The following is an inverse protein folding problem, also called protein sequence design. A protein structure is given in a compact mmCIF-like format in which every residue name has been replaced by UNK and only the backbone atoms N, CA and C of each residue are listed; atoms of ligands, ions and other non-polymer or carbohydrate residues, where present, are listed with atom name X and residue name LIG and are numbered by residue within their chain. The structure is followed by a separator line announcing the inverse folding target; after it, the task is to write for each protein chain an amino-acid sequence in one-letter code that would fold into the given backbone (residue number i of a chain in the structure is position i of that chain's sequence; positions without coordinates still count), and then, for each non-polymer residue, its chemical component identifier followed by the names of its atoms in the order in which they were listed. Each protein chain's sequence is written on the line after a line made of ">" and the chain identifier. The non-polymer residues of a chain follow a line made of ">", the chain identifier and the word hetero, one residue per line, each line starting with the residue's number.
data_IF_179427151764
#
_entry.id   IF_179427151764
#
_cell.length_a   1.000
_cell.length_b   1.000
_cell.length_c   1.000
_cell.angle_alpha   90.00
_cell.angle_beta   90.00
_cell.angle_gamma   90.00
#
_symmetry.space_group_name_H-M   'P 1'
#
loop_
_entity.id
_entity.type
_entity.pdbx_description
1 polymer ?
#
# COMPACT_ATOMS: atom_id res chain seq x y z
N UNK A 1 6.91 36.96 -40.23
CA UNK A 1 8.27 36.32 -40.32
C UNK A 1 8.00 34.95 -40.31
N UNK A 2 8.95 34.50 -41.78
CA UNK A 2 8.92 33.35 -42.37
C UNK A 2 8.85 31.96 -40.97
N UNK A 3 8.07 30.90 -41.31
CA UNK A 3 8.63 29.72 -39.94
C UNK A 3 9.71 29.05 -40.15
N UNK A 4 10.56 29.72 -41.31
CA UNK A 4 11.95 29.11 -41.20
C UNK A 4 12.74 30.28 -40.51
N UNK A 5 12.60 31.55 -40.09
CA UNK A 5 13.14 32.86 -39.44
C UNK A 5 13.19 32.15 -38.22
N UNK A 6 11.89 31.62 -37.37
CA UNK A 6 11.71 30.87 -35.93
C UNK A 6 13.39 30.32 -35.54
N UNK A 7 13.73 30.46 -34.47
CA UNK A 7 14.77 29.89 -33.75
C UNK A 7 14.10 28.18 -33.37
N UNK A 8 15.00 26.94 -33.58
CA UNK A 8 14.48 25.82 -33.52
C UNK A 8 13.93 25.80 -32.15
N UNK A 9 14.17 26.44 -31.39
CA UNK A 9 13.92 25.60 -29.52
C UNK A 9 11.85 26.79 -29.52
N UNK A 10 12.15 27.80 -30.10
CA UNK A 10 10.46 28.10 -30.17
C UNK A 10 9.55 27.64 -31.30
N UNK A 11 10.15 26.93 -32.33
CA UNK A 11 9.08 25.97 -33.53
C UNK A 11 7.87 25.89 -32.75
N UNK A 12 6.52 25.70 -33.28
CA UNK A 12 5.40 24.70 -32.47
C UNK A 12 4.93 24.14 -33.83
N UNK A 13 4.27 23.01 -33.59
CA UNK A 13 3.95 21.88 -34.43
C UNK A 13 3.47 23.08 -35.84
N UNK A 14 2.37 23.98 -35.89
CA UNK A 14 1.81 24.69 -36.86
C UNK A 14 2.92 25.55 -37.75
N UNK A 15 3.89 25.81 -37.08
CA UNK A 15 5.19 26.12 -37.85
C UNK A 15 5.71 25.14 -38.81
N UNK A 16 5.92 24.16 -38.46
CA UNK A 16 6.55 22.77 -39.14
C UNK A 16 5.43 22.38 -40.14
N UNK A 17 4.07 22.81 -40.22
CA UNK A 17 3.28 22.55 -41.00
C UNK A 17 3.30 23.84 -42.54
N UNK A 18 3.47 25.05 -41.73
CA UNK A 18 3.91 26.26 -42.71
C UNK A 18 5.07 26.11 -43.32
N UNK A 19 6.48 25.60 -42.79
CA UNK A 19 7.73 25.09 -43.43
C UNK A 19 7.05 23.90 -44.25
N UNK A 20 6.48 22.71 -44.29
CA UNK A 20 6.01 21.99 -45.46
C UNK A 20 4.82 22.58 -46.33
N UNK A 21 4.08 23.41 -46.07
CA UNK A 21 3.66 23.82 -47.28
C UNK A 21 4.34 24.89 -48.56
N UNK A 22 5.28 25.67 -47.43
CA UNK A 22 5.98 26.31 -48.92
C UNK A 22 7.32 25.21 -49.29
N UNK A 23 7.78 23.89 -48.92
CA UNK A 23 8.70 23.35 -49.61
C UNK A 23 7.55 22.54 -50.45
N UNK A 24 5.86 22.50 -49.83
CA UNK A 24 5.07 22.02 -51.46
C UNK A 24 5.41 21.95 -52.21
N UNK A 25 5.39 24.04 -52.28
CA UNK A 25 4.67 25.02 -53.41
C UNK A 25 6.68 24.92 -54.16
N UNK A 26 7.05 24.53 -53.70
CA UNK A 26 8.96 24.72 -54.00
C UNK A 26 9.38 23.35 -54.89
N UNK A 27 8.53 22.32 -54.85
CA UNK A 27 7.98 21.11 -55.05
C UNK A 27 7.93 20.91 -56.63
N UNK A 28 6.54 21.45 -56.23
CA UNK A 28 5.36 21.92 -57.37
C UNK A 28 5.75 22.44 -58.35
N UNK A 29 6.88 23.59 -58.57
CA UNK A 29 7.62 24.94 -59.45
C UNK A 29 8.30 24.16 -59.70
N UNK A 30 9.27 22.74 -59.15
CA UNK A 30 10.26 22.01 -60.03
C UNK A 30 9.75 21.28 -60.65
N UNK A 31 8.77 20.73 -60.38
CA UNK A 31 7.91 19.10 -60.86
C UNK A 31 7.36 20.18 -61.73
N UNK A 32 6.91 21.26 -62.40
CA UNK A 32 6.31 21.76 -63.70
C UNK A 32 7.48 22.23 -64.81
N UNK A 33 8.79 22.82 -63.89
CA UNK A 33 9.79 22.83 -64.69
C UNK A 33 10.37 21.77 -65.78
N UNK A 34 10.82 20.70 -64.71
CA UNK A 34 11.92 19.97 -64.93
C UNK A 34 11.00 17.94 -65.11
N UNK A 35 10.02 18.37 -64.30
CA UNK A 35 8.81 16.39 -64.57
C UNK A 35 9.36 16.51 -63.00
N UNK A 36 8.95 15.38 -62.93
CA UNK A 36 8.48 14.47 -61.90
C UNK A 36 9.63 13.76 -60.99
N UNK A 37 10.03 13.01 -61.71
CA UNK A 37 11.17 11.91 -62.12
C UNK A 37 12.05 12.12 -61.23
N UNK A 38 13.03 14.04 -61.23
CA UNK A 38 13.55 14.36 -60.52
C UNK A 38 13.58 14.20 -58.83
N UNK A 39 12.38 14.27 -58.22
CA UNK A 39 11.92 14.49 -56.79
C UNK A 39 11.59 13.35 -56.28
N UNK A 40 11.08 11.94 -56.58
CA UNK A 40 10.75 10.81 -56.56
C UNK A 40 11.48 10.49 -55.83
N UNK A 41 12.55 9.97 -55.56
CA UNK A 41 13.79 9.78 -54.49
C UNK A 41 13.50 10.99 -53.18
N UNK A 42 13.72 12.31 -53.30
CA UNK A 42 14.04 13.15 -53.07
C UNK A 42 12.82 13.69 -51.66
N UNK A 43 11.69 13.92 -51.96
CA UNK A 43 10.36 13.81 -51.73
C UNK A 43 9.73 13.30 -50.83
N UNK A 44 9.92 11.70 -50.52
CA UNK A 44 9.94 11.12 -49.24
C UNK A 44 10.70 11.23 -48.12
N UNK A 45 12.42 11.93 -48.48
CA UNK A 45 13.44 11.81 -47.66
C UNK A 45 12.48 12.91 -46.83
N UNK A 46 12.06 14.39 -47.59
CA UNK A 46 12.01 15.60 -47.18
C UNK A 46 10.40 15.49 -45.87
N UNK A 47 9.57 14.80 -46.53
CA UNK A 47 8.40 14.26 -45.84
C UNK A 47 8.93 13.69 -44.41
N UNK A 48 10.15 12.30 -44.47
CA UNK A 48 10.66 11.92 -43.48
C UNK A 48 11.13 12.58 -42.24
N UNK A 49 11.88 14.18 -42.90
CA UNK A 49 12.54 14.87 -42.09
C UNK A 49 11.41 15.60 -41.23
N UNK A 50 10.31 16.02 -42.30
CA UNK A 50 9.18 16.81 -41.30
C UNK A 50 8.69 16.24 -40.43
N UNK A 51 8.55 15.40 -40.44
CA UNK A 51 8.09 14.39 -39.80
C UNK A 51 8.86 13.85 -38.43
N UNK A 52 10.16 13.95 -38.18
CA UNK A 52 10.77 13.59 -37.17
C UNK A 52 11.22 15.04 -36.60
N UNK A 53 10.71 16.37 -37.23
CA UNK A 53 11.13 17.80 -36.94
C UNK A 53 9.27 17.73 -35.92
N UNK A 54 8.46 17.37 -36.93
CA UNK A 54 6.94 17.52 -35.87
C UNK A 54 7.00 16.31 -34.43
N UNK A 55 7.48 15.35 -34.86
CA UNK A 55 7.72 14.70 -33.62
C UNK A 55 8.49 14.91 -32.29
N UNK A 56 9.97 15.70 -33.04
CA UNK A 56 10.52 16.58 -31.84
C UNK A 56 10.26 17.98 -30.88
N UNK A 57 9.36 18.68 -32.54
CA UNK A 57 8.67 19.60 -31.52
C UNK A 57 7.48 19.23 -30.84
N UNK A 58 6.96 18.10 -31.12
CA UNK A 58 6.09 17.55 -30.51
C UNK A 58 5.94 17.23 -29.00
N UNK A 59 7.25 16.75 -29.02
CA UNK A 59 7.98 15.81 -27.63
C UNK A 59 8.72 17.11 -26.97
N UNK A 60 9.01 18.08 -27.62
CA UNK A 60 9.95 19.21 -27.63
C UNK A 60 9.23 20.31 -27.04
N UNK A 61 8.38 20.41 -25.95
CA UNK A 61 8.10 20.90 -24.44
C UNK A 61 9.27 20.38 -23.11
N UNK A 62 10.26 20.69 -23.24
CA UNK A 62 10.94 20.64 -21.91
C UNK A 62 10.66 21.91 -21.70
N UNK A 63 10.09 23.02 -22.10
CA UNK A 63 9.08 24.00 -21.16
C UNK A 63 7.91 23.33 -20.31
N UNK A 64 7.16 21.95 -20.55
CA UNK A 64 5.90 21.45 -19.77
C UNK A 64 6.63 20.71 -18.42
N UNK A 65 7.73 20.16 -18.46
CA UNK A 65 8.11 19.14 -17.43
C UNK A 65 8.75 20.40 -16.56
N UNK A 66 9.05 21.23 -17.29
CA UNK A 66 10.39 21.97 -16.11
C UNK A 66 8.73 22.98 -15.76
N UNK A 67 8.02 23.30 -16.65
CA UNK A 67 7.04 24.26 -15.84
C UNK A 67 6.03 22.87 -14.64
N UNK A 68 5.66 21.89 -14.95
CA UNK A 68 5.33 21.11 -14.24
C UNK A 68 6.15 21.02 -12.94
N UNK A 69 7.35 20.73 -12.98
CA UNK A 69 8.39 21.07 -11.74
C UNK A 69 8.72 21.99 -11.00
N UNK A 70 8.39 23.10 -11.67
CA UNK A 70 8.21 24.56 -11.08
C UNK A 70 6.72 24.98 -10.40
N UNK A 71 5.68 24.09 -10.77
CA UNK A 71 4.76 24.07 -9.99
C UNK A 71 4.55 23.15 -8.57
N UNK A 72 4.99 22.29 -9.47
CA UNK A 72 5.37 21.41 -7.95
C UNK A 72 6.47 21.94 -6.94
N UNK A 73 7.65 22.38 -7.13
CA UNK A 73 8.27 23.14 -6.10
C UNK A 73 7.72 24.01 -5.40
N UNK A 74 6.70 25.14 -6.40
CA UNK A 74 5.86 26.23 -5.64
C UNK A 74 4.99 25.32 -4.70
N UNK A 75 4.01 24.13 -5.09
CA UNK A 75 3.46 23.55 -3.72
C UNK A 75 4.11 22.99 -3.15
N UNK A 76 5.04 22.39 -3.42
CA UNK A 76 5.85 21.94 -1.82
C UNK A 76 5.92 23.20 -1.10
N UNK A 77 6.64 24.42 -1.46
CA UNK A 77 7.09 25.45 -0.60
C UNK A 77 5.81 25.87 -0.09
N UNK A 78 4.29 26.12 -0.55
CA UNK A 78 3.38 26.30 0.16
C UNK A 78 3.21 25.31 1.17
N UNK A 79 3.20 23.81 0.87
CA UNK A 79 3.33 22.59 2.16
C UNK A 79 3.87 22.87 3.37
N UNK A 80 5.04 23.43 2.75
CA UNK A 80 6.18 23.50 4.10
C UNK A 80 5.92 24.55 5.03
N UNK A 81 5.31 25.95 4.36
CA UNK A 81 5.23 27.17 4.77
C UNK A 81 3.93 27.08 6.10
N UNK A 82 2.77 25.98 5.04
CA UNK A 82 1.50 26.20 6.11
C UNK A 82 1.69 25.16 7.34
N UNK A 83 2.94 24.17 6.97
CA UNK A 83 3.49 23.47 7.92
C UNK A 83 3.72 24.38 9.47
N UNK A 84 5.13 24.87 8.89
CA UNK A 84 6.03 25.79 9.87
C UNK A 84 4.42 26.67 10.75
N UNK A 85 3.74 27.47 9.72
CA UNK A 85 2.62 28.09 10.58
C UNK A 85 1.85 27.24 11.71
N UNK A 86 1.33 26.12 11.08
CA UNK A 86 0.87 25.09 11.92
C UNK A 86 1.29 24.81 12.95
N UNK A 87 2.63 24.70 13.06
CA UNK A 87 3.40 24.34 14.17
C UNK A 87 3.81 25.23 15.26
N UNK A 88 3.87 26.89 14.65
CA UNK A 88 4.18 27.60 15.12
C UNK A 88 2.44 28.42 15.99
N UNK A 89 1.59 27.71 15.37
CA UNK A 89 0.45 28.06 16.43
C UNK A 89 0.04 26.95 17.04
N UNK A 90 0.03 25.81 16.63
CA UNK A 90 0.09 24.49 18.30
C UNK A 90 1.29 25.02 19.28
N UNK A 91 1.97 25.43 18.50
CA UNK A 91 3.46 25.56 19.81
C UNK A 91 2.92 27.31 20.89
N UNK A 92 2.13 27.79 20.15
CA UNK A 92 1.45 28.98 21.11
C UNK A 92 0.02 28.62 21.95
N UNK A 93 -0.32 27.36 21.17
CA UNK A 93 -2.07 26.77 22.20
C UNK A 93 -1.15 26.16 23.59
N UNK A 94 0.42 25.48 22.47
CA UNK A 94 0.72 24.70 24.26
C UNK A 94 1.02 25.58 25.42
N UNK A 95 1.91 26.95 25.11
CA UNK A 95 2.20 27.85 25.66
C UNK A 95 0.78 28.59 26.47
N UNK A 96 0.07 28.92 25.58
CA UNK A 96 -1.42 28.68 26.47
C UNK A 96 -1.83 28.48 27.53
N UNK A 97 -1.91 26.85 27.38
CA UNK A 97 -1.90 25.69 28.31
C UNK A 97 -1.03 25.58 29.43
N UNK A 98 0.33 26.10 29.10
CA UNK A 98 0.86 25.98 30.13
C UNK A 98 0.93 27.28 30.72
N UNK A 99 0.24 28.41 30.66
CA UNK A 99 -0.22 29.21 31.14
C UNK A 99 -1.20 28.94 31.93
N UNK A 100 -2.28 29.19 31.63
CA UNK A 100 -3.72 28.24 32.35
C UNK A 100 -2.89 27.49 33.60
N UNK A 101 -2.55 26.41 33.18
CA UNK A 101 -1.97 25.48 33.94
C UNK A 101 -1.09 25.79 35.29
N UNK A 102 -0.08 26.42 34.97
CA UNK A 102 0.61 27.24 35.86
C UNK A 102 -0.39 28.64 36.79
N UNK A 103 -1.54 28.93 36.69
CA UNK A 103 -1.98 29.90 37.03
C UNK A 103 -3.16 28.79 38.01
N UNK A 104 -3.57 27.61 37.51
CA UNK A 104 -4.47 26.99 38.47
C UNK A 104 -3.65 26.06 39.88
N UNK A 105 -2.15 25.79 39.32
CA UNK A 105 -1.28 25.59 40.40
C UNK A 105 -1.24 26.34 41.28
N UNK A 106 -1.25 27.67 41.07
CA UNK A 106 -1.04 28.88 41.91
C UNK A 106 -2.08 29.03 42.94
N UNK A 107 -3.41 28.97 42.35
CA UNK A 107 -4.25 29.26 42.88
C UNK A 107 -4.38 27.74 43.77
N UNK A 108 -4.36 26.88 43.14
CA UNK A 108 -4.54 25.60 44.54
C UNK A 108 -3.44 25.83 45.83
N UNK A 109 -2.15 26.08 45.44
CA UNK A 109 -0.95 26.22 46.39
C UNK A 109 -1.53 27.62 46.86
N UNK A 110 -2.65 28.47 46.18
CA UNK A 110 -3.06 30.24 47.31
C UNK A 110 -3.90 29.25 48.11
N UNK A 111 -5.24 28.02 47.89
CA UNK A 111 -5.89 27.22 48.85
C UNK A 111 -5.08 26.47 49.86
N UNK A 112 -4.51 25.70 49.30
CA UNK A 112 -3.99 24.99 50.40
C UNK A 112 -3.26 25.74 51.81
N UNK A 113 -2.29 26.80 51.13
CA UNK A 113 -1.84 27.92 52.56
C UNK A 113 -2.39 28.27 53.37
N UNK A 114 -3.79 28.67 52.55
CA UNK A 114 -4.78 29.54 53.15
C UNK A 114 -5.97 28.78 54.39
N UNK A 115 -6.23 27.13 53.72
CA UNK A 115 -7.00 26.21 54.41
C UNK A 115 -5.97 25.64 55.52
N UNK A 116 -4.46 26.01 55.62
CA UNK A 116 -3.72 25.57 56.31
C UNK A 116 -2.96 26.77 57.49
N UNK A 117 -3.03 27.66 57.59
CA UNK A 117 -3.88 29.23 58.15
C UNK A 117 -4.50 28.96 59.06
N UNK A 118 -6.10 28.73 58.20
CA UNK A 118 -7.19 28.58 58.95
C UNK A 118 -7.00 27.49 60.01
N UNK A 119 -6.57 26.44 59.34
CA UNK A 119 -6.56 24.75 60.63
C UNK A 119 -5.93 25.33 61.59
N UNK A 120 -4.02 26.03 61.61
CA UNK A 120 -3.41 26.81 62.52
C UNK A 120 -4.48 27.44 63.66
N UNK A 121 -5.39 28.70 62.90
CA UNK A 121 -6.33 29.20 64.02
C UNK A 121 -7.22 28.34 64.52
N UNK A 122 -8.18 27.79 63.78
CA UNK A 122 -8.61 26.35 65.01
C UNK A 122 -7.83 25.92 65.79
N UNK A 123 -7.24 25.52 65.90
CA UNK A 123 -6.60 24.29 66.65
C UNK A 123 -5.85 25.41 67.88
N UNK A 124 -4.93 26.77 67.46
CA UNK A 124 -5.22 27.84 68.25
C UNK A 124 -6.55 28.43 68.95
N UNK A 125 -7.27 28.01 68.38
CA UNK A 125 -8.67 29.09 69.20
C UNK A 125 -9.17 27.56 70.33
N UNK A 126 -9.23 26.20 69.80
CA UNK A 126 -9.56 24.87 70.37
C UNK A 126 -8.57 24.94 72.12
N UNK A 127 -7.34 25.27 71.52
CA UNK A 127 -6.39 25.65 72.74
C UNK A 127 -6.80 26.52 73.85
N UNK A 128 -7.98 27.08 73.91
CA UNK A 128 -8.29 28.28 74.48
C UNK A 128 -9.42 28.35 75.13
N UNK A 129 -10.09 27.25 74.90
CA UNK A 129 -11.77 26.93 75.42
C UNK A 129 -11.49 26.07 76.81
N UNK A 130 -11.59 26.96 78.05
CA UNK A 130 -11.73 26.40 79.36
C UNK A 130 -13.12 26.19 79.14
N UNK A 131 -13.58 24.96 79.44
CA UNK A 131 -15.48 24.93 80.12
C UNK A 131 -15.99 25.43 81.11
N UNK A 132 -17.25 26.28 80.78
CA UNK A 132 -18.12 26.49 81.68
C UNK A 132 -19.50 26.76 81.26
N UNK A 133 -20.06 25.65 82.27
CA UNK A 133 -21.68 25.57 82.61
C UNK A 133 -23.01 25.52 81.50
N UNK A 134 -23.20 24.09 81.48
CA UNK A 134 -24.42 23.60 81.34
C UNK A 134 -25.53 24.73 82.02
N UNK A 135 -26.22 25.15 81.71
CA UNK A 135 -27.68 25.74 82.35
C UNK A 135 -28.76 25.55 81.75
N UNK A 136 -29.30 24.72 81.85
CA UNK A 136 -30.86 24.57 81.27
C UNK A 136 -31.48 25.87 82.20
N UNK A 137 -32.39 26.43 81.14
CA UNK A 137 -33.75 26.83 82.13
C UNK A 137 -34.70 26.80 80.80
N UNK A 138 -36.08 25.99 81.58
CA UNK A 138 -37.19 25.93 80.85
C UNK A 138 -37.48 27.13 80.52
N UNK A 139 -38.75 26.98 79.23
CA UNK A 139 -39.46 27.85 79.02
C UNK A 139 -40.04 27.26 77.58
N UNK A 140 -41.24 26.24 77.50
CA UNK A 140 -41.46 26.06 76.02
C UNK A 140 -42.31 26.68 74.69
N UNK A 141 -42.80 28.13 75.13
CA UNK A 141 -43.63 28.70 73.87
C UNK A 141 -43.29 29.91 73.38
N UNK A 142 -42.25 30.49 73.67
CA UNK A 142 -41.82 31.37 72.78
C UNK A 142 -40.25 31.00 72.17
N UNK A 143 -39.75 30.00 72.31
CA UNK A 143 -38.63 29.44 71.31
C UNK A 143 -39.57 29.17 70.56
N UNK A 144 -40.58 27.91 70.34
CA UNK A 144 -41.10 27.66 69.39
C UNK A 144 -41.46 27.95 68.20
N UNK A 145 -41.70 29.36 68.12
CA UNK A 145 -41.77 30.09 66.70
C UNK A 145 -40.26 30.42 66.41
N UNK A 146 -39.53 30.66 66.77
CA UNK A 146 -38.31 31.24 66.37
C UNK A 146 -37.70 29.93 65.98
N UNK A 147 -37.41 28.96 66.17
CA UNK A 147 -37.12 27.20 65.67
C UNK A 147 -38.21 26.90 64.56
N UNK A 148 -39.36 27.26 64.58
CA UNK A 148 -40.25 26.37 63.35
C UNK A 148 -40.04 27.68 62.17
N UNK A 149 -39.50 28.87 62.02
CA UNK A 149 -39.20 29.93 61.60
C UNK A 149 -37.98 29.59 61.22
N UNK A 150 -36.93 29.04 61.84
CA UNK A 150 -35.78 28.27 61.45
C UNK A 150 -36.29 27.05 60.63
N UNK A 151 -36.49 26.56 61.42
CA UNK A 151 -37.16 24.79 60.04
C UNK A 151 -37.70 24.94 59.26
N UNK A 152 -38.60 26.30 59.08
CA UNK A 152 -38.92 26.49 57.31
C UNK A 152 -38.07 27.01 56.81
N UNK A 153 -37.24 28.16 56.94
CA UNK A 153 -36.06 28.57 56.23
C UNK A 153 -35.12 27.45 55.86
N UNK A 154 -34.99 26.08 56.34
CA UNK A 154 -33.95 24.97 56.37
C UNK A 154 -35.11 24.76 55.30
N UNK A 155 -36.42 23.94 55.38
CA UNK A 155 -37.49 23.61 54.76
C UNK A 155 -36.75 23.80 53.24
N UNK A 156 -36.78 25.00 52.97
CA UNK A 156 -36.85 26.01 52.04
C UNK A 156 -35.56 26.05 51.19
N UNK A 157 -35.10 26.02 52.00
CA UNK A 157 -33.13 25.38 51.61
C UNK A 157 -33.24 24.16 51.18
N UNK A 158 -33.89 23.22 51.58
CA UNK A 158 -33.42 21.55 51.08
C UNK A 158 -34.24 22.01 50.29
N UNK A 159 -35.28 22.46 49.99
CA UNK A 159 -36.27 22.52 48.75
C UNK A 159 -35.64 22.96 47.56
N UNK A 160 -35.01 23.94 47.74
CA UNK A 160 -34.19 24.73 46.47
C UNK A 160 -33.11 23.78 46.47
N UNK A 161 -32.42 23.20 47.35
CA UNK A 161 -31.61 22.11 46.92
C UNK A 161 -31.73 20.98 45.93
N UNK A 162 -33.05 20.41 46.61
CA UNK A 162 -33.84 19.44 45.42
C UNK A 162 -34.20 19.91 44.24
N UNK A 163 -34.59 20.71 43.83
CA UNK A 163 -34.58 21.42 42.59
C UNK A 163 -33.50 21.83 41.84
N UNK A 164 -32.22 22.40 42.51
CA UNK A 164 -31.30 22.55 42.09
C UNK A 164 -30.76 21.24 41.39
N UNK A 165 -30.64 20.23 42.57
CA UNK A 165 -29.81 18.60 42.36
C UNK A 165 -31.22 18.18 41.06
N UNK A 166 -32.53 18.20 40.72
CA UNK A 166 -33.09 17.85 40.05
C UNK A 166 -32.37 18.57 38.41
N UNK A 167 -32.02 19.97 38.68
CA UNK A 167 -31.71 20.52 37.20
C UNK A 167 -31.05 19.90 36.86
N UNK A 168 -29.42 19.86 37.73
CA UNK A 168 -28.12 19.35 37.44
C UNK A 168 -28.13 18.08 36.65
N UNK A 169 -29.46 16.98 37.19
CA UNK A 169 -29.38 15.73 36.88
C UNK A 169 -29.78 15.76 35.48
N UNK A 170 -30.82 16.61 34.83
CA UNK A 170 -31.63 16.90 33.73
C UNK A 170 -30.40 17.35 32.97
N UNK A 171 -29.72 18.45 33.11
CA UNK A 171 -28.50 18.91 32.43
C UNK A 171 -27.04 17.64 31.96
N UNK A 172 -27.00 16.83 33.39
CA UNK A 172 -26.26 15.57 33.14
C UNK A 172 -26.69 15.23 32.30
N UNK A 173 -27.69 14.60 31.98
CA UNK A 173 -28.75 13.46 31.22
C UNK A 173 -28.81 13.99 29.65
N UNK A 174 -28.92 15.48 29.33
CA UNK A 174 -28.86 16.10 27.84
C UNK A 174 -27.18 15.98 27.73
N UNK A 175 -26.38 15.85 28.28
CA UNK A 175 -24.70 15.73 27.77
C UNK A 175 -24.64 14.34 28.16
N UNK A 176 -25.30 13.38 29.05
CA UNK A 176 -24.68 12.17 28.10
C UNK A 176 -25.42 11.60 27.05
N UNK A 177 -26.76 12.04 26.60
CA UNK A 177 -27.20 11.77 24.86
C UNK A 177 -26.10 12.14 24.35
N UNK A 178 -25.68 13.75 24.35
CA UNK A 178 -24.64 14.63 23.63
C UNK A 178 -23.71 13.59 23.33
N UNK A 179 -22.96 13.27 24.36
CA UNK A 179 -21.96 12.16 24.25
C UNK A 179 -22.05 11.31 23.98
N UNK A 180 -23.45 10.18 23.89
CA UNK A 180 -23.83 9.36 23.30
C UNK A 180 -23.70 9.36 22.05
N UNK A 181 -24.26 10.10 21.55
CA UNK A 181 -24.37 10.60 19.68
C UNK A 181 -22.59 11.21 19.19
N UNK A 182 -21.74 12.01 19.67
CA UNK A 182 -20.52 11.70 19.28
C UNK A 182 -19.80 10.72 19.35
N UNK A 183 -19.98 9.94 20.03
CA UNK A 183 -19.46 8.88 20.38
C UNK A 183 -20.00 7.47 19.19
N UNK A 184 -21.33 7.45 18.62
CA UNK A 184 -21.46 7.02 17.59
C UNK A 184 -20.86 7.94 16.18
N UNK A 185 -20.91 8.72 16.15
CA UNK A 185 -20.68 9.70 15.20
C UNK A 185 -18.62 9.41 14.94
N UNK A 186 -18.29 8.84 16.51
CA UNK A 186 -16.81 8.57 16.37
C UNK A 186 -16.34 7.21 15.78
N UNK A 187 -17.47 6.25 16.37
CA UNK A 187 -17.27 4.85 15.54
C UNK A 187 -17.61 4.28 14.20
N UNK A 188 -18.59 5.47 13.69
CA UNK A 188 -18.90 5.31 12.05
C UNK A 188 -17.29 5.66 11.15
N UNK A 189 -16.71 6.75 11.98
CA UNK A 189 -15.57 7.57 11.39
C UNK A 189 -14.79 6.55 11.26
N UNK A 190 -14.29 5.90 12.44
CA UNK A 190 -13.31 5.30 12.59
C UNK A 190 -13.63 3.55 11.74
N UNK A 191 -14.96 3.23 11.68
CA UNK A 191 -15.06 2.24 10.51
C UNK A 191 -15.08 2.85 8.55
N UNK A 192 -15.35 4.27 8.67
CA UNK A 192 -14.94 4.47 7.55
C UNK A 192 -13.71 4.93 7.23
N UNK A 193 -12.68 4.80 8.32
CA UNK A 193 -11.30 5.08 8.08
C UNK A 193 -10.62 3.63 7.90
N UNK A 194 -10.78 2.73 8.61
CA UNK A 194 -10.55 1.73 8.39
C UNK A 194 -10.52 0.95 6.68
N UNK A 195 -12.22 1.51 5.98
CA UNK A 195 -12.30 1.23 4.77
C UNK A 195 -11.32 1.81 3.48
N UNK A 196 -11.13 2.94 3.94
CA UNK A 196 -10.55 3.71 3.40
C UNK A 196 -8.60 3.74 3.21
N UNK A 197 -8.10 3.19 4.22
CA UNK A 197 -6.71 2.46 4.73
C UNK A 197 -6.93 0.97 4.03
N UNK A 198 -7.68 0.19 4.21
CA UNK A 198 -7.85 -1.06 3.04
C UNK A 198 -7.74 -0.82 2.01
N UNK A 199 -8.99 0.07 1.17
CA UNK A 199 -8.86 0.36 0.18
C UNK A 199 -7.25 1.02 -0.92
N UNK A 200 -6.57 2.03 -0.16
CA UNK A 200 -5.58 2.60 -0.10
C UNK A 200 -4.10 1.48 -0.49
N UNK A 201 -4.01 0.62 0.72
CA UNK A 201 -3.56 -0.54 0.79
C UNK A 201 -3.92 -1.46 -0.73
N UNK A 202 -5.11 -1.86 -0.84
CA UNK A 202 -5.35 -2.68 -2.29
C UNK A 202 -4.68 -1.83 -3.36
N UNK A 203 -5.09 -0.69 -3.45
CA UNK A 203 -4.52 0.08 -4.92
C UNK A 203 -3.14 0.70 -4.78
N UNK A 204 -2.72 0.40 -3.69
CA UNK A 204 -0.69 0.58 -3.52
C UNK A 204 -0.68 -1.24 -4.18
N UNK A 205 -0.91 -2.04 -3.50
CA UNK A 205 -0.40 -3.56 -4.26
C UNK A 205 -0.82 -3.66 -5.92
N UNK A 206 -1.87 -3.20 -6.41
CA UNK A 206 -2.01 -2.84 -7.46
C UNK A 206 -0.85 -2.85 -7.75
N UNK A 207 -0.80 -1.11 -7.55
CA UNK A 207 0.75 -0.54 -8.32
C UNK A 207 2.03 -0.55 -8.31
N UNK A 208 2.56 -1.21 -6.87
CA UNK A 208 3.11 -2.32 -6.95
C UNK A 208 3.17 -3.18 -7.97
N UNK A 209 2.48 -4.13 -8.25
CA UNK A 209 2.26 -5.09 -9.47
C UNK A 209 2.41 -4.51 -10.84
N UNK A 210 1.42 -3.56 -11.10
CA UNK A 210 1.84 -2.91 -12.08
C UNK A 210 3.18 -2.51 -12.83
N UNK A 211 3.63 -1.79 -12.11
CA UNK A 211 5.14 -1.18 -12.06
C UNK A 211 6.14 -2.79 -12.18
N UNK A 212 5.71 -3.64 -11.40
CA UNK A 212 7.01 -4.84 -11.79
C UNK A 212 6.56 -5.25 -13.17
N UNK A 213 5.23 -5.73 -13.30
CA UNK A 213 4.64 -5.93 -14.99
C UNK A 213 5.18 -4.78 -15.88
N UNK A 214 5.09 -3.68 -15.77
CA UNK A 214 5.95 -2.70 -16.85
C UNK A 214 7.30 -2.92 -17.02
N UNK A 215 8.01 -3.36 -15.54
CA UNK A 215 9.71 -3.15 -15.79
C UNK A 215 10.29 -4.59 -16.57
N UNK A 216 9.00 -5.71 -15.76
CA UNK A 216 9.89 -6.90 -16.76
C UNK A 216 9.33 -6.71 -17.96
N UNK A 217 8.60 -6.09 -18.84
CA UNK A 217 8.13 -6.10 -20.18
C UNK A 217 9.23 -4.96 -20.96
N UNK A 218 9.49 -3.72 -19.86
CA UNK A 218 10.87 -2.84 -20.80
C UNK A 218 12.05 -3.83 -20.74
N UNK A 219 12.21 -4.54 -19.95
CA UNK A 219 13.42 -5.59 -19.74
C UNK A 219 13.41 -6.61 -20.98
N UNK A 220 12.19 -7.12 -21.15
CA UNK A 220 11.68 -8.15 -22.62
C UNK A 220 12.17 -7.41 -24.12
N UNK A 221 11.32 -5.65 -24.12
CA UNK A 221 11.89 -5.42 -25.31
C UNK A 221 13.08 -5.02 -25.37
N UNK A 222 13.85 -4.45 -24.26
CA UNK A 222 15.30 -4.45 -24.39
C UNK A 222 16.22 -5.20 -24.68
N UNK A 223 15.77 -6.84 -24.18
CA UNK A 223 16.86 -8.05 -24.67
C UNK A 223 16.13 -8.44 -25.99
N UNK A 224 15.04 -8.07 -26.58
CA UNK A 224 14.99 -8.18 -28.30
C UNK A 224 15.37 -7.29 -29.10
N UNK A 225 15.62 -6.06 -28.50
CA UNK A 225 16.27 -5.10 -29.41
C UNK A 225 17.40 -5.43 -28.90
N UNK A 226 18.55 -6.19 -27.97
CA UNK A 226 19.70 -6.28 -28.68
C UNK A 226 19.85 -7.30 -29.60
N UNK A 227 18.70 -8.62 -29.29
CA UNK A 227 18.97 -9.52 -29.97
C UNK A 227 18.84 -9.29 -31.79
N UNK A 228 17.83 -8.19 -32.06
CA UNK A 228 17.53 -7.61 -33.20
C UNK A 228 18.94 -7.39 -33.72
N UNK A 229 19.64 -6.10 -33.42
CA UNK A 229 20.66 -5.62 -33.28
C UNK A 229 21.75 -6.49 -33.54
N UNK A 230 21.86 -7.65 -32.57
CA UNK A 230 22.82 -8.88 -33.28
C UNK A 230 22.60 -9.20 -34.49
N UNK A 231 21.40 -10.20 -34.67
CA UNK A 231 21.13 -10.57 -36.35
C UNK A 231 21.26 -9.40 -37.00
N UNK A 232 20.83 -7.79 -37.18
CA UNK A 232 21.35 -7.06 -37.82
C UNK A 232 23.04 -7.52 -38.26
N UNK A 233 23.45 -7.26 -37.04
CA UNK A 233 25.03 -7.48 -37.09
C UNK A 233 25.65 -8.93 -38.00
N UNK A 234 25.29 -9.94 -37.63
CA UNK A 234 25.27 -10.84 -38.49
C UNK A 234 24.82 -10.88 -40.19
N UNK A 235 23.86 -10.52 -40.46
CA UNK A 235 23.22 -10.08 -41.85
C UNK A 235 24.09 -8.94 -42.53
N UNK A 236 24.65 -8.23 -42.01
CA UNK A 236 25.91 -7.46 -42.46
C UNK A 236 26.86 -7.92 -43.04
N UNK A 237 27.73 -9.14 -41.51
CA UNK A 237 28.81 -9.43 -42.15
C UNK A 237 28.79 -10.52 -42.98
N UNK A 238 27.47 -11.76 -43.29
CA UNK A 238 26.89 -12.58 -44.53
C UNK A 238 26.94 -11.82 -45.37
N UNK A 239 26.45 -10.29 -45.70
CA UNK A 239 26.26 -9.78 -46.87
C UNK A 239 27.91 -9.66 -47.27
N UNK A 240 28.59 -8.78 -46.57
CA UNK A 240 30.09 -8.71 -46.70
C UNK A 240 30.80 -9.98 -47.23
N UNK A 241 30.53 -10.88 -46.67
CA UNK A 241 31.11 -12.25 -47.33
C UNK A 241 31.19 -12.97 -48.62
N UNK A 242 29.16 -12.61 -48.82
CA UNK A 242 28.47 -12.86 -50.03
C UNK A 242 29.23 -12.19 -51.31
N UNK A 243 29.31 -10.80 -50.76
CA UNK A 243 29.60 -9.91 -51.81
C UNK A 243 31.45 -10.13 -52.08
N UNK A 244 32.38 -10.78 -51.41
CA UNK A 244 33.53 -10.65 -50.96
C UNK A 244 33.59 -11.94 -52.48
N UNK A 245 32.77 -13.05 -51.96
CA UNK A 245 33.01 -14.93 -52.35
C UNK A 245 32.68 -14.53 -53.88
N UNK A 246 31.44 -13.27 -54.39
CA UNK A 246 31.46 -13.34 -55.57
C UNK A 246 31.81 -12.25 -56.09
N UNK A 247 32.91 -11.87 -55.42
CA UNK A 247 33.59 -10.94 -56.13
C UNK A 247 35.25 -11.76 -56.62
N UNK A 248 35.28 -13.08 -55.84
CA UNK A 248 36.48 -13.94 -56.16
C UNK A 248 35.84 -14.40 -57.24
N UNK A 249 34.34 -14.48 -57.35
CA UNK A 249 33.97 -15.78 -58.44
C UNK A 249 33.99 -14.99 -59.87
N UNK A 250 33.97 -13.74 -59.63
CA UNK A 250 33.80 -12.73 -61.06
C UNK A 250 35.45 -12.91 -61.46
N UNK A 251 36.03 -12.91 -60.68
CA UNK A 251 37.21 -13.01 -60.83
C UNK A 251 38.29 -14.07 -61.27
N UNK A 252 37.89 -15.55 -60.45
CA UNK A 252 38.19 -16.80 -61.44
C UNK A 252 37.62 -16.72 -62.62
N UNK A 253 35.89 -16.57 -63.02
CA UNK A 253 35.51 -16.42 -64.57
C UNK A 253 36.11 -15.34 -65.02
N UNK A 254 36.34 -14.63 -64.69
CA UNK A 254 37.74 -13.60 -65.96
C UNK A 254 38.66 -14.66 -66.15
N UNK A 255 38.86 -15.75 -65.89
CA UNK A 255 40.26 -16.03 -65.79
C UNK A 255 39.88 -17.24 -66.60
N UNK A 256 38.57 -17.72 -66.56
CA UNK A 256 38.69 -18.96 -67.23
C UNK A 256 37.13 -18.95 -68.40
N UNK A 257 37.58 -18.78 -69.63
CA UNK A 257 36.74 -19.11 -70.98
C UNK A 257 37.78 -18.48 -72.02
N UNK A 258 38.06 -19.59 -73.53
CA UNK A 258 38.94 -21.09 -73.48
C UNK A 258 39.98 -20.80 -73.92
N UNK A 259 40.60 -21.59 -73.89
CA UNK A 259 41.50 -22.84 -74.72
C UNK A 259 40.81 -23.86 -74.98
N UNK A 260 40.39 -24.64 -76.05
CA UNK A 260 40.34 -25.36 -76.64
C UNK A 260 39.85 -27.15 -76.06
N UNK A 261 39.23 -27.82 -76.71
CA UNK A 261 39.29 -28.91 -77.15
C UNK A 261 39.16 -30.14 -76.14
N UNK A 262 38.13 -31.28 -76.07
CA UNK A 262 38.16 -32.29 -76.59
C UNK A 262 36.97 -33.32 -76.12
N UNK A 263 35.89 -33.54 -76.50
CA UNK A 263 35.23 -34.36 -77.09
C UNK A 263 35.95 -35.65 -76.65
N UNK A 264 35.83 -36.82 -75.57
CA UNK A 264 35.60 -38.28 -75.47
C UNK A 264 34.78 -38.73 -74.75
N UNK A 265 34.07 -40.04 -75.56
CA UNK A 265 32.85 -40.51 -75.06
C UNK A 265 33.08 -41.55 -73.70
N UNK A 266 32.25 -41.72 -73.13
CA UNK A 266 31.58 -43.23 -72.77
C UNK A 266 32.37 -44.23 -71.66
N UNK A 267 32.24 -45.21 -71.03
CA UNK A 267 30.71 -45.75 -70.29
C UNK A 267 30.19 -45.99 -69.10
N UNK A 268 28.99 -46.68 -68.44
CA UNK A 268 28.85 -46.18 -67.20
C UNK A 268 28.80 -48.01 -66.07
N UNK A 269 28.32 -47.72 -65.22
CA UNK A 269 27.93 -48.73 -64.26
C UNK A 269 28.60 -49.54 -62.85
N UNK A 270 28.33 -49.99 -61.79
CA UNK A 270 27.06 -49.84 -61.25
C UNK A 270 26.96 -50.18 -59.74
N UNK A 271 25.78 -49.89 -59.03
CA UNK A 271 25.18 -50.47 -57.53
C UNK A 271 26.02 -51.04 -56.23
N UNK A 272 25.95 -50.78 -55.22
CA UNK A 272 25.16 -51.25 -54.13
C UNK A 272 24.99 -50.90 -52.63
N UNK A 273 24.03 -50.80 -52.14
CA UNK A 273 24.10 -50.56 -50.86
C UNK A 273 24.88 -51.78 -49.78
N UNK A 274 25.61 -51.69 -49.08
CA UNK A 274 25.54 -52.28 -47.78
C UNK A 274 26.24 -51.16 -46.60
N UNK A 275 25.78 -51.77 -45.06
CA UNK A 275 25.67 -50.94 -43.78
C UNK A 275 27.36 -52.26 -43.36
N UNK A 276 28.00 -51.46 -41.99
CA UNK A 276 28.00 -51.47 -41.23
C UNK A 276 29.69 -51.12 -40.27
N UNK A 277 29.84 -50.49 -39.42
CA UNK A 277 30.61 -50.33 -38.95
C UNK A 277 31.98 -51.30 -38.18
N UNK A 278 33.25 -50.49 -37.62
CA UNK A 278 33.43 -49.75 -36.48
C UNK A 278 34.86 -49.63 -36.22
N UNK A 279 34.63 -48.43 -35.40
CA UNK A 279 35.67 -48.42 -34.26
C UNK A 279 37.05 -47.28 -34.30
N UNK A 280 37.25 -46.27 -34.22
CA UNK A 280 38.30 -46.18 -32.95
C UNK A 280 38.83 -44.62 -33.06
N UNK A 281 38.54 -43.31 -32.45
CA UNK A 281 39.49 -42.55 -31.27
C UNK A 281 40.48 -41.66 -32.19
N UNK A 282 40.09 -40.64 -31.68
CA UNK A 282 40.90 -39.45 -31.24
C UNK A 282 40.86 -38.09 -31.69
N UNK A 283 40.17 -37.49 -30.34
CA UNK A 283 40.38 -36.80 -29.57
C UNK A 283 40.92 -34.80 -30.23
N UNK A 284 39.81 -34.32 -29.95
CA UNK A 284 40.48 -32.93 -29.38
C UNK A 284 38.99 -31.79 -28.75
N UNK A 285 39.19 -31.62 -27.61
CA UNK A 285 38.53 -31.22 -26.72
C UNK A 285 38.57 -29.66 -26.78
N UNK A 286 37.38 -29.18 -26.33
CA UNK A 286 37.23 -27.74 -25.76
C UNK A 286 35.77 -27.79 -25.10
N UNK A 287 35.79 -27.97 -24.05
CA UNK A 287 35.37 -27.19 -22.15
C UNK A 287 33.87 -26.80 -22.48
N UNK A 288 33.46 -27.43 -22.06
CA UNK A 288 32.32 -27.14 -21.30
C UNK A 288 32.81 -27.08 -19.74
N UNK A 289 32.50 -26.09 -19.24
CA UNK A 289 32.74 -25.36 -18.06
C UNK A 289 31.66 -25.67 -17.16
N UNK A 290 31.36 -26.86 -16.57
CA UNK A 290 29.82 -27.43 -15.12
C UNK A 290 30.63 -28.65 -15.25
N UNK A 291 30.62 -28.86 -13.62
CA UNK A 291 31.09 -30.58 -12.85
C UNK A 291 32.53 -30.16 -12.37
N UNK A 292 32.49 -29.42 -10.81
CA UNK A 292 33.36 -30.17 -10.00
C UNK A 292 33.20 -29.08 -8.60
N UNK A 293 32.39 -29.54 -7.99
CA UNK A 293 32.76 -29.27 -6.17
C UNK A 293 31.59 -29.80 -5.47
N UNK A 294 31.08 -30.96 -5.93
CA UNK A 294 30.28 -31.62 -4.80
C UNK A 294 31.27 -31.85 -3.00
N UNK A 295 31.24 -31.31 -2.25
CA UNK A 295 31.63 -31.14 -1.51
C UNK A 295 31.06 -30.41 -0.14
N UNK A 296 30.83 -31.63 0.75
CA UNK A 296 30.05 -31.28 2.47
C UNK A 296 29.22 -30.97 2.53
N UNK A 297 28.04 -31.78 2.35
CA UNK A 297 26.68 -31.99 2.99
C UNK A 297 26.74 -32.04 4.59
N UNK A 298 28.30 -31.78 5.46
CA UNK A 298 28.68 -32.15 6.59
C UNK A 298 28.71 -30.12 7.50
N UNK A 299 29.00 -29.49 6.43
CA UNK A 299 29.28 -28.12 7.06
C UNK A 299 28.19 -27.37 7.20
N UNK A 300 27.26 -27.16 6.70
CA UNK A 300 26.04 -26.79 6.96
C UNK A 300 24.84 -27.08 8.10
N UNK A 301 25.26 -28.52 8.75
CA UNK A 301 24.77 -28.79 9.92
C UNK A 301 25.25 -28.25 11.46
N UNK A 302 26.43 -27.63 11.32
CA UNK A 302 27.24 -27.23 12.36
C UNK A 302 27.00 -25.71 12.81
N UNK A 303 26.19 -24.29 11.94
CA UNK A 303 26.07 -23.18 12.14
C UNK A 303 24.87 -23.17 12.85
N UNK A 304 23.97 -24.36 13.08
CA UNK A 304 22.84 -23.58 14.13
C UNK A 304 22.58 -24.84 14.97
N UNK A 305 23.98 -25.43 16.08
CA UNK A 305 23.67 -25.44 17.47
C UNK A 305 24.50 -24.94 18.14
N UNK A 306 23.83 -24.70 19.38
CA UNK A 306 24.26 -23.84 20.86
C UNK A 306 24.56 -22.05 20.49
N UNK A 307 23.95 -21.62 21.08
CA UNK A 307 23.55 -21.08 22.32
C UNK A 307 22.40 -21.17 22.98
N UNK A 308 21.58 -22.50 23.33
CA UNK A 308 20.96 -22.44 24.58
C UNK A 308 21.63 -23.24 25.28
N UNK A 309 21.86 -22.54 26.67
CA UNK A 309 22.54 -22.81 27.94
C UNK A 309 23.08 -21.45 28.75
N UNK A 310 21.85 -20.64 29.19
CA UNK A 310 22.44 -20.60 30.63
C UNK A 310 21.25 -20.32 31.18
N UNK A 311 21.07 -21.67 32.21
CA UNK A 311 20.08 -22.27 32.83
C UNK A 311 20.81 -21.52 34.75
N UNK A 312 19.80 -20.82 35.79
CA UNK A 312 19.62 -21.39 36.42
C UNK A 312 18.53 -21.22 37.12
N UNK A 313 17.96 -22.32 37.85
CA UNK A 313 17.24 -23.53 37.92
C UNK A 313 16.38 -21.91 39.53
N UNK A 314 15.34 -22.27 40.58
CA UNK A 314 15.36 -23.58 41.18
C UNK A 314 13.53 -23.93 40.66
N UNK A 315 12.95 -25.58 40.83
CA UNK A 315 12.78 -26.39 42.04
C UNK A 315 12.07 -26.22 42.06
N UNK A 316 10.62 -26.83 42.53
CA UNK A 316 9.98 -28.49 42.53
C UNK A 316 8.31 -28.51 42.39
N UNK A 317 8.14 -29.77 41.25
CA UNK A 317 6.66 -29.92 41.33
C UNK A 317 6.15 -30.11 42.81
N UNK A 318 4.57 -30.12 42.10
CA UNK A 318 4.10 -31.35 42.60
C UNK A 318 2.81 -31.57 41.53
N UNK A 319 2.21 -32.81 41.02
CA UNK A 319 1.19 -32.76 39.49
C UNK A 319 -0.02 -33.12 40.24
N UNK A 320 -0.84 -32.87 38.85
CA UNK A 320 -2.50 -33.18 39.35
C UNK A 320 -3.12 -33.06 38.32
N UNK A 321 -2.97 -33.96 37.44
CA UNK A 321 -4.04 -34.14 36.48
C UNK A 321 -5.32 -33.70 36.33
N UNK A 322 -5.39 -33.53 34.87
CA UNK A 322 -6.38 -34.63 33.91
C UNK A 322 -7.87 -33.89 33.55
N UNK A 323 -7.93 -33.98 32.40
CA UNK A 323 -9.66 -33.92 31.76
C UNK A 323 -10.64 -33.05 31.31
N UNK A 324 -10.64 -32.95 29.82
CA UNK A 324 -11.44 -32.96 29.27
C UNK A 324 -12.44 -31.75 28.68
N UNK A 325 -12.77 -31.32 27.84
CA UNK A 325 -13.62 -30.55 27.29
C UNK A 325 -15.26 -30.83 27.14
N UNK A 326 -15.98 -29.31 27.93
CA UNK A 326 -17.65 -29.64 27.50
C UNK A 326 -17.81 -28.50 27.61
N UNK A 327 -19.43 -28.16 26.80
CA UNK A 327 -19.96 -27.20 26.23
C UNK A 327 -21.04 -27.13 26.81
N UNK A 328 -21.39 -25.68 27.37
CA UNK A 328 -22.90 -25.17 27.39
C UNK A 328 -24.07 -25.90 27.87
N UNK A 329 -24.65 -25.23 29.00
CA UNK A 329 -25.81 -24.77 29.64
C UNK A 329 -26.58 -24.64 30.75
N UNK A 330 -27.44 -23.28 30.68
CA UNK A 330 -28.50 -22.96 31.25
C UNK A 330 -29.18 -23.11 32.65
N UNK A 331 -29.74 -22.27 33.40
CA UNK A 331 -31.16 -22.22 34.07
C UNK A 331 -30.82 -22.46 35.38
N UNK A 332 -31.30 -21.86 36.93
CA UNK A 332 -32.46 -22.07 37.45
C UNK A 332 -31.80 -22.09 39.16
N UNK A 333 -32.06 -21.48 40.19
CA UNK A 333 -31.78 -21.42 41.03
C UNK A 333 -32.63 -21.95 42.43
N UNK A 334 -32.06 -21.79 43.62
CA UNK A 334 -32.45 -22.24 45.27
C UNK A 334 -31.73 -21.33 46.09
N UNK A 335 -32.18 -20.90 46.95
CA UNK A 335 -31.92 -19.98 48.41
C UNK A 335 -31.68 -21.25 49.34
N UNK A 336 -31.07 -20.55 50.32
CA UNK A 336 -30.81 -20.83 51.98
C UNK A 336 -30.44 -21.61 52.74
N UNK A 337 -29.23 -21.34 53.28
CA UNK A 337 -29.25 -21.22 54.93
C UNK A 337 -28.29 -20.29 55.50
N UNK A 338 -28.65 -19.59 56.61
CA UNK A 338 -28.40 -18.59 57.90
C UNK A 338 -27.67 -19.52 58.99
N UNK A 339 -26.98 -18.87 59.47
CA UNK A 339 -26.91 -18.82 61.25
C UNK A 339 -25.48 -18.09 61.33
N UNK A 340 -25.76 -16.46 61.95
CA UNK A 340 -25.29 -15.98 63.51
C UNK A 340 -24.03 -16.46 63.84
N UNK A 341 -23.28 -15.17 64.58
CA UNK A 341 -22.70 -14.61 65.61
C UNK A 341 -21.87 -15.68 66.29
N UNK A 342 -20.72 -14.95 66.57
CA UNK A 342 -19.98 -14.55 68.07
C UNK A 342 -19.33 -13.66 67.82
N UNK A 343 -19.55 -12.30 69.04
CA UNK A 343 -18.63 -11.28 69.17
C UNK A 343 -17.78 -11.30 70.38
N UNK A 344 -16.69 -10.36 70.68
CA UNK A 344 -15.21 -10.17 70.42
C UNK A 344 -14.24 -10.44 70.63
N UNK A 345 -13.38 -10.13 70.37
CA UNK A 345 -11.78 -10.21 71.61
C UNK A 345 -11.35 -9.28 70.73
N UNK A 346 -10.17 -8.29 71.88
CA UNK A 346 -9.47 -7.57 71.77
C UNK A 346 -7.79 -8.40 71.29
N UNK A 347 -7.23 -8.16 70.79
CA UNK A 347 -5.83 -8.65 71.14
C UNK A 347 -4.94 -7.43 69.93
N UNK A 348 -4.34 -6.35 70.76
CA UNK A 348 -3.28 -5.92 69.91
C UNK A 348 -1.94 -6.19 68.95
N UNK A 349 -1.96 -6.40 67.99
CA UNK A 349 -1.35 -7.41 67.48
C UNK A 349 -0.94 -6.58 66.48
N UNK A 350 0.24 -5.70 66.10
CA UNK A 350 0.71 -4.66 65.29
C UNK A 350 1.26 -6.06 64.18
N UNK A 351 1.05 -7.11 63.66
CA UNK A 351 1.33 -7.28 61.78
C UNK A 351 0.90 -6.46 61.00
N UNK A 352 1.76 -5.50 60.35
CA UNK A 352 1.72 -5.13 58.82
C UNK A 352 1.11 -6.10 57.89
N UNK A 353 0.20 -7.07 57.98
CA UNK A 353 -0.29 -7.70 57.22
C UNK A 353 -0.25 -7.24 55.83
N UNK A 354 0.34 -7.71 54.79
CA UNK A 354 0.84 -7.36 54.27
C UNK A 354 -0.52 -7.58 52.44
N UNK A 355 -1.96 -7.20 53.05
CA UNK A 355 -3.14 -7.39 52.27
C UNK A 355 -2.79 -6.07 51.62
N UNK A 356 -2.80 -6.01 49.72
CA UNK A 356 -3.34 -5.48 49.48
C UNK A 356 -5.01 -4.52 49.61
N UNK A 357 -5.21 -3.52 50.10
CA UNK A 357 -5.82 -3.05 50.28
C UNK A 357 -6.74 -1.88 49.71
N UNK A 358 -7.10 -2.84 48.21
CA UNK A 358 -7.86 -2.13 46.83
C UNK A 358 -9.16 -1.51 47.76
N UNK A 359 -9.29 -0.60 47.12
CA UNK A 359 -10.62 0.27 47.02
C UNK A 359 -11.35 0.33 46.48
N UNK A 360 -12.79 -0.11 46.12
CA UNK A 360 -13.59 -0.23 45.50
C UNK A 360 -13.24 0.31 43.80
N UNK A 361 -13.13 1.60 43.91
CA UNK A 361 -12.67 2.45 43.19
C UNK A 361 -11.49 1.67 42.32
N UNK A 362 -10.73 1.66 42.46
CA UNK A 362 -8.91 1.46 42.33
C UNK A 362 -9.42 -0.11 41.69
N UNK A 363 -10.35 -1.01 42.06
CA UNK A 363 -10.52 -2.18 41.66
C UNK A 363 -11.26 -2.17 40.17
N UNK A 364 -12.26 -1.29 40.01
CA UNK A 364 -12.90 -0.68 38.85
C UNK A 364 -12.17 -0.64 37.38
N UNK A 365 -10.99 0.89 38.32
CA UNK A 365 -10.27 1.41 37.15
C UNK A 365 -8.92 0.01 37.00
N UNK A 366 -8.30 -0.73 37.98
CA UNK A 366 -7.78 -1.96 37.60
C UNK A 366 -8.84 -2.98 36.13
N UNK A 367 -9.69 -2.95 36.74
CA UNK A 367 -10.21 -3.91 35.94
C UNK A 367 -11.16 -3.39 34.27
N UNK A 368 -10.69 -2.26 34.52
CA UNK A 368 -11.17 -1.12 33.03
C UNK A 368 -9.54 -1.15 32.64
N UNK A 369 -8.96 -0.70 32.95
CA UNK A 369 -7.65 -0.89 32.15
C UNK A 369 -7.17 -2.10 31.44
N UNK A 370 -7.12 -2.93 32.48
CA UNK A 370 -7.27 -4.44 31.95
C UNK A 370 -8.05 -4.70 30.81
N UNK A 371 -9.47 -4.23 30.68
CA UNK A 371 -10.23 -4.76 29.62
C UNK A 371 -9.60 -3.92 28.00
N UNK A 372 -9.28 -2.33 28.65
CA UNK A 372 -8.41 -1.72 27.32
C UNK A 372 -6.92 -2.28 27.09
N UNK A 373 -6.42 -2.56 27.77
CA UNK A 373 -5.11 -3.85 27.82
C UNK A 373 -5.37 -4.92 26.57
N UNK A 374 -6.40 -5.82 26.89
CA UNK A 374 -6.82 -6.80 26.40
C UNK A 374 -7.33 -6.20 25.28
N UNK A 375 -7.83 -5.26 24.70
CA UNK A 375 -8.40 -4.99 23.38
C UNK A 375 -7.18 -4.84 22.43
N UNK A 376 -5.85 -3.82 23.26
CA UNK A 376 -5.10 -3.29 22.83
C UNK A 376 -3.80 -4.20 22.39
N UNK A 377 -3.95 -5.65 23.17
CA UNK A 377 -3.26 -6.73 22.95
C UNK A 377 -3.95 -7.92 21.52
N UNK A 378 -5.58 -7.51 21.82
CA UNK A 378 -6.13 -8.36 20.80
C UNK A 378 -5.77 -7.49 19.16
N UNK A 379 -5.44 -6.11 19.01
CA UNK A 379 -5.36 -5.33 17.90
C UNK A 379 -4.06 -5.48 17.76
N UNK A 380 -2.91 -5.46 18.60
CA UNK A 380 -1.71 -5.89 18.62
C UNK A 380 -1.02 -7.80 18.10
N UNK A 381 -1.77 -8.35 18.57
CA UNK A 381 -2.03 -9.82 17.95
C UNK A 381 -2.53 -9.81 16.71
N UNK A 382 -3.50 -9.01 15.97
CA UNK A 382 -3.84 -9.27 14.57
C UNK A 382 -3.13 -8.51 13.60
N UNK A 383 -2.35 -7.18 14.32
CA UNK A 383 -1.71 -6.68 13.28
C UNK A 383 0.04 -7.25 13.23
N UNK A 384 0.19 -8.22 14.35
CA UNK A 384 1.52 -9.09 14.39
C UNK A 384 0.67 -10.34 13.54
N UNK A 385 0.00 -11.00 14.01
CA UNK A 385 -1.09 -12.05 12.66
C UNK A 385 -0.97 -11.98 10.52
N UNK A 386 -1.04 -10.46 10.87
CA UNK A 386 -1.21 -9.69 9.22
C UNK A 386 0.64 -9.84 8.78
N UNK A 387 1.32 -9.18 9.79
CA UNK A 387 2.59 -9.30 9.21
C UNK A 387 3.15 -10.51 8.85
N UNK A 388 3.02 -11.42 10.19
CA UNK A 388 3.15 -12.90 9.92
C UNK A 388 2.77 -13.56 8.86
N UNK A 389 1.57 -13.05 8.19
CA UNK A 389 0.88 -13.91 7.00
C UNK A 389 1.83 -13.13 5.81
N UNK A 390 1.93 -11.68 5.89
CA UNK A 390 2.77 -11.01 5.25
C UNK A 390 4.75 -11.42 4.46
N UNK A 391 5.36 -12.16 5.73
CA UNK A 391 6.53 -12.83 6.20
C UNK A 391 6.22 -14.07 5.00
N UNK A 392 4.88 -14.83 5.68
CA UNK A 392 5.23 -16.46 4.83
C UNK A 392 4.64 -16.29 3.42
N UNK A 393 3.82 -15.46 3.31
CA UNK A 393 3.62 -15.00 2.05
C UNK A 393 4.73 -14.74 0.95
N UNK A 394 5.42 -14.11 1.43
CA UNK A 394 6.78 -13.66 0.72
C UNK A 394 8.27 -15.17 0.55
N UNK A 395 7.89 -16.08 1.77
CA UNK A 395 8.71 -17.02 1.73
C UNK A 395 7.86 -17.75 0.87
N UNK A 396 6.83 -18.41 0.87
CA UNK A 396 5.98 -19.15 -0.14
C UNK A 396 6.11 -19.17 -1.34
N UNK A 397 6.04 -17.03 -1.41
CA UNK A 397 6.09 -16.98 -3.31
C UNK A 397 7.44 -16.88 -3.54
N UNK A 398 8.41 -16.77 -2.75
CA UNK A 398 9.84 -17.56 -2.88
C UNK A 398 10.69 -18.96 -3.22
N UNK A 399 9.58 -19.58 -2.07
CA UNK A 399 10.39 -21.05 -2.60
C UNK A 399 8.74 -21.44 -3.48
N UNK A 400 7.90 -21.12 -4.12
CA UNK A 400 6.75 -21.44 -5.38
C UNK A 400 7.32 -21.16 -6.54
N UNK A 401 8.04 -19.73 -6.69
CA UNK A 401 8.32 -19.78 -7.88
C UNK A 401 9.83 -20.13 -8.41
N UNK A 402 10.31 -21.32 -7.75
CA UNK A 402 11.48 -21.58 -8.02
C UNK A 402 11.19 -23.83 -8.25
N UNK A 403 9.83 -23.73 -8.38
CA UNK A 403 9.70 -25.35 -8.81
C UNK A 403 7.92 -25.51 -9.31
N UNK A 404 7.69 -24.35 -10.48
CA UNK A 404 6.32 -23.89 -10.91
C UNK A 404 6.95 -23.50 -12.30
N UNK A 405 7.36 -24.62 -13.29
CA UNK A 405 6.63 -24.71 -14.60
C UNK A 405 7.12 -25.98 -14.51
N UNK A 406 5.81 -26.76 -15.30
CA UNK A 406 5.02 -26.34 -16.45
C UNK A 406 3.57 -27.04 -16.27
N UNK A 407 2.74 -26.40 -17.48
CA UNK A 407 1.78 -27.02 -18.24
C UNK A 407 0.02 -26.65 -18.05
N UNK A 408 -0.11 -25.96 -19.02
CA UNK A 408 -1.61 -25.46 -19.52
C UNK A 408 -2.67 -26.43 -18.84
N UNK A 409 -3.36 -25.88 -18.76
CA UNK A 409 -4.91 -26.81 -19.29
C UNK A 409 -5.66 -25.47 -19.65
N UNK A 410 -6.02 -25.36 -20.56
CA UNK A 410 -7.26 -25.08 -21.57
C UNK A 410 -8.22 -23.71 -20.92
N UNK A 411 -8.14 -22.65 -21.66
CA UNK A 411 -9.33 -22.29 -22.48
C UNK A 411 -8.92 -21.98 -23.79
N UNK A 412 -9.27 -23.22 -25.17
CA UNK A 412 -9.34 -23.20 -26.21
C UNK A 412 -9.92 -22.02 -26.59
N UNK A 413 -9.15 -20.92 -27.01
CA UNK A 413 -9.60 -20.12 -28.25
C UNK A 413 -7.95 -18.89 -28.52
N UNK A 414 -7.82 -18.64 -29.88
CA UNK A 414 -6.20 -17.51 -30.27
C UNK A 414 -7.38 -16.86 -29.37
N UNK A 415 -6.26 -15.40 -29.45
CA UNK A 415 -6.82 -13.82 -29.40
C UNK A 415 -7.19 -13.55 -30.05
N UNK A 416 -8.51 -13.12 -30.31
CA UNK A 416 -9.20 -12.59 -30.96
C UNK A 416 -9.04 -11.16 -31.78
N UNK A 417 -8.32 -11.18 -32.88
CA UNK A 417 -7.69 -10.38 -33.69
C UNK A 417 -8.68 -9.19 -33.76
N UNK A 418 -8.75 -8.25 -33.32
CA UNK A 418 -9.71 -6.58 -33.26
C UNK A 418 -10.52 -6.70 -34.18
N UNK A 419 -9.98 -7.04 -35.51
CA UNK A 419 -11.16 -7.04 -36.66
C UNK A 419 -12.08 -8.05 -36.09
N UNK A 420 -11.94 -9.34 -35.81
CA UNK A 420 -12.64 -10.21 -35.40
C UNK A 420 -13.62 -9.72 -34.89
N UNK A 421 -13.19 -9.37 -33.49
CA UNK A 421 -14.19 -8.39 -32.88
C UNK A 421 -14.98 -7.95 -33.65
N UNK A 422 -14.56 -6.60 -34.29
CA UNK A 422 -15.74 -6.06 -34.84
C UNK A 422 -16.48 -6.31 -36.09
N UNK A 423 -16.26 -7.66 -36.25
CA UNK A 423 -16.89 -8.41 -37.26
C UNK A 423 -18.27 -9.20 -36.93
N UNK A 424 -17.68 -9.69 -35.74
CA UNK A 424 -18.54 -10.85 -34.78
C UNK A 424 -19.62 -9.78 -33.69
N UNK A 425 -19.29 -8.10 -33.02
CA UNK A 425 -19.86 -7.65 -32.20
C UNK A 425 -20.58 -6.83 -32.94
N UNK A 426 -20.00 -5.76 -33.68
CA UNK A 426 -20.71 -4.69 -34.62
C UNK A 426 -21.31 -4.96 -35.90
N UNK A 427 -20.59 -5.79 -37.03
CA UNK A 427 -21.15 -5.74 -38.21
C UNK A 427 -22.17 -6.97 -38.56
N UNK A 428 -22.00 -8.39 -37.60
CA UNK A 428 -22.78 -9.59 -38.13
C UNK A 428 -24.02 -9.43 -37.60
N UNK A 429 -24.66 -8.30 -36.13
CA UNK A 429 -25.50 -7.96 -35.95
C UNK A 429 -26.46 -7.23 -36.86
N UNK A 430 -25.71 -6.41 -37.52
CA UNK A 430 -26.26 -5.40 -38.86
C UNK A 430 -26.56 -6.25 -39.84
N UNK A 431 -26.04 -6.91 -39.95
CA UNK A 431 -26.18 -7.66 -41.38
C UNK A 431 -27.40 -8.84 -41.06
N UNK A 432 -27.27 -9.54 -39.82
CA UNK A 432 -28.10 -10.34 -39.42
C UNK A 432 -29.88 -9.57 -39.73
N UNK A 433 -29.89 -8.19 -39.19
CA UNK A 433 -30.99 -7.58 -38.58
C UNK A 433 -31.18 -6.91 -40.22
N UNK A 434 -30.21 -7.10 -41.66
CA UNK A 434 -30.80 -6.74 -42.64
C UNK A 434 -30.60 -5.67 -43.07
N UNK A 435 -29.49 -4.57 -42.16
CA UNK A 435 -29.57 -2.95 -42.34
C UNK A 435 -28.65 -2.52 -42.98
N UNK A 436 -28.03 -3.88 -43.89
CA UNK A 436 -26.73 -3.51 -44.43
C UNK A 436 -26.76 -4.54 -45.68
N UNK A 437 -27.67 -3.65 -47.02
CA UNK A 437 -28.05 -4.61 -48.24
C UNK A 437 -26.88 -5.06 -48.69
N UNK A 438 -27.19 -6.35 -49.79
CA UNK A 438 -26.30 -6.94 -50.50
C UNK A 438 -25.06 -6.74 -51.10
N UNK A 439 -24.17 -5.97 -50.65
CA UNK A 439 -22.87 -6.16 -50.93
C UNK A 439 -21.71 -7.29 -51.46
N UNK A 440 -21.74 -7.95 -52.23
CA UNK A 440 -20.70 -9.16 -52.72
C UNK A 440 -19.26 -9.19 -51.43
N UNK A 441 -19.09 -8.07 -51.49
CA UNK A 441 -17.65 -8.29 -49.84
C UNK A 441 -17.86 -9.19 -49.00
N UNK A 442 -19.56 -8.65 -48.79
CA UNK A 442 -19.84 -9.41 -47.31
C UNK A 442 -20.14 -11.19 -47.32
N UNK A 443 -20.14 -11.49 -48.66
CA UNK A 443 -20.30 -12.95 -48.69
C UNK A 443 -19.69 -14.24 -47.93
N UNK A 444 -18.71 -13.99 -47.54
CA UNK A 444 -17.49 -14.90 -46.90
C UNK A 444 -18.50 -14.76 -45.35
N UNK A 445 -18.95 -13.84 -45.13
CA UNK A 445 -19.53 -13.54 -43.66
C UNK A 445 -20.71 -14.22 -43.21
N UNK A 446 -21.61 -13.89 -44.25
CA UNK A 446 -22.72 -14.95 -44.27
C UNK A 446 -22.84 -16.38 -44.26
N UNK A 447 -21.33 -16.47 -45.11
CA UNK A 447 -21.31 -18.28 -44.79
C UNK A 447 -21.23 -19.07 -43.48
N UNK A 448 -20.76 -18.13 -42.63
CA UNK A 448 -20.04 -18.78 -41.11
C UNK A 448 -21.69 -18.73 -40.45
N UNK A 449 -22.69 -17.90 -40.94
CA UNK A 449 -23.64 -17.96 -40.24
C UNK A 449 -24.47 -19.36 -40.28
N UNK A 450 -24.35 -19.98 -41.98
CA UNK A 450 -24.76 -21.01 -41.95
C UNK A 450 -24.28 -22.25 -42.04
N UNK A 451 -23.08 -22.55 -40.90
CA UNK A 451 -22.83 -23.36 -40.20
C UNK A 451 -22.29 -23.88 -38.76
N UNK A 452 -23.68 -23.46 -38.12
CA UNK A 452 -23.88 -23.10 -36.79
C UNK A 452 -25.53 -23.71 -36.59
#
# INVERSE_FOLDING_TARGET
>A
MSALERPAVELTVMDVYDIAAVLGQEFERVIDKFGCECLVGVVPRVVRVLELLEALVNRGAPGQEAEELRREVDRLQRERSDRYEQERRHQKEIEQVEDVWRGEVQDLLSQITQLQADKRLLVSLSLKESPICEQDPQNPDGSSDRESQMRKKLQDLVDKQRDEIRAKDHQLSQRNEDIEALQMQQHRLINMNQDLLHKVGVMEAKGKTLIQQKTELEAAAQAQQKERAALHMEITKLRKELQERESQRKLTDLEEFPLSRSEMLSPPLPLTNARAMPLSDADTRSKSVLVECSGDLSFIEKCFECDRSLSLRPKSANEGDNVGPFLAADDGPTQLLRCNDAKPTESLDIEVSEKPQFTLQELQDVLQERNELKVQVFMLQEELAYYKSEEFEEDYSSAVAALSAPSQSASLDPPESGIRRLIFTAIMPMVAAGLISDDPTLMPIRRLVSFV
#
